data_IF_631041162100
#
_entry.id   IF_631041162100
#
_cell.length_a   1.000
_cell.length_b   1.000
_cell.length_c   1.000
_cell.angle_alpha   90.00
_cell.angle_beta   90.00
_cell.angle_gamma   90.00
#
_symmetry.space_group_name_H-M   'P 1'
#
loop_
_entity.id
_entity.type
_entity.pdbx_description
1 polymer ?
#
# COMPACT_ATOMS: atom_id res chain seq x y z
N UNK A 1 -7.34 1.93 4.65
CA UNK A 1 -6.40 3.05 3.80
C UNK A 1 -4.59 2.94 4.75
N UNK A 2 -4.82 3.83 5.86
CA UNK A 2 -3.97 3.71 6.54
C UNK A 2 -2.94 2.81 6.83
N UNK A 3 -3.79 1.52 7.11
CA UNK A 3 -2.50 0.05 7.19
C UNK A 3 -2.26 -0.60 6.16
N UNK A 4 -2.58 -0.38 5.81
CA UNK A 4 -2.13 -0.98 3.79
C UNK A 4 -0.74 0.44 3.88
N UNK A 5 -1.13 1.11 3.53
CA UNK A 5 -0.26 2.31 3.47
C UNK A 5 1.06 2.00 4.50
N UNK A 6 0.99 1.79 5.79
CA UNK A 6 1.69 1.54 6.64
C UNK A 6 2.42 0.23 6.59
N UNK A 7 1.79 -0.44 5.79
CA UNK A 7 2.44 -2.07 6.10
C UNK A 7 3.45 -2.00 4.32
N UNK A 8 3.10 -1.23 3.22
CA UNK A 8 3.91 -1.32 2.31
C UNK A 8 4.67 -0.30 2.25
N UNK A 9 5.11 0.49 3.39
CA UNK A 9 6.25 1.50 3.65
C UNK A 9 7.24 1.01 4.48
N UNK A 10 6.80 -0.45 5.17
CA UNK A 10 7.59 -0.81 6.25
C UNK A 10 8.28 -2.13 5.29
N UNK A 11 7.56 -2.88 4.39
CA UNK A 11 8.00 -3.70 3.85
C UNK A 11 8.03 -3.81 2.36
N UNK A 12 8.77 -3.93 1.11
CA UNK A 12 8.42 -4.53 0.16
C UNK A 12 7.26 -5.50 -0.68
N UNK A 13 6.64 -5.52 -1.20
CA UNK A 13 5.55 -6.27 -1.69
C UNK A 13 6.19 -7.25 -2.60
N UNK A 14 5.91 -8.47 -1.90
CA UNK A 14 6.53 -9.62 -3.14
C UNK A 14 5.59 -9.99 -4.03
N UNK A 15 4.74 -9.51 -4.34
CA UNK A 15 4.16 -9.51 -5.62
C UNK A 15 4.77 -8.63 -6.86
N UNK A 16 4.74 -7.75 -6.09
CA UNK A 16 5.86 -6.91 -6.73
C UNK A 16 6.67 -7.33 -7.82
N UNK A 17 7.75 -7.91 -6.49
CA UNK A 17 9.24 -8.18 -6.72
C UNK A 17 9.09 -9.71 -6.81
N UNK A 18 8.10 -10.15 -6.93
CA UNK A 18 8.27 -11.69 -8.06
C UNK A 18 8.06 -11.13 -9.58
N UNK A 19 6.91 -10.56 -9.62
CA UNK A 19 6.19 -10.02 -11.00
C UNK A 19 7.45 -9.12 -11.90
N UNK A 20 8.21 -8.11 -11.01
CA UNK A 20 8.88 -7.59 -11.66
C UNK A 20 10.15 -6.78 -11.11
N UNK A 21 10.88 -7.57 -9.90
CA UNK A 21 11.89 -7.40 -8.97
C UNK A 21 12.03 -6.90 -8.12
N UNK A 22 12.58 -6.66 -6.90
CA UNK A 22 12.86 -5.92 -5.73
C UNK A 22 12.92 -4.61 -5.74
N UNK A 23 13.84 -3.58 -7.06
CA UNK A 23 14.08 -2.43 -7.05
C UNK A 23 12.73 -1.78 -7.00
N UNK A 24 12.05 -2.53 -8.18
CA UNK A 24 10.58 -1.49 -8.21
C UNK A 24 9.60 -2.03 -7.27
N UNK A 25 9.92 -2.96 -6.41
CA UNK A 25 9.09 -3.11 -4.92
C UNK A 25 9.46 -1.82 -3.74
N UNK A 26 10.75 -1.44 -4.37
CA UNK A 26 11.75 -0.54 -3.64
C UNK A 26 10.97 1.19 -3.40
N UNK A 27 11.11 0.81 -4.92
CA UNK A 27 10.46 2.22 -5.66
C UNK A 27 8.78 2.50 -4.88
N UNK A 28 8.01 1.34 -5.18
CA UNK A 28 6.37 1.59 -4.57
C UNK A 28 6.86 1.81 -2.63
N UNK A 29 7.60 0.60 -2.12
CA UNK A 29 7.87 1.01 -0.79
C UNK A 29 8.26 2.43 -0.26
N UNK A 30 9.11 3.12 -1.16
CA UNK A 30 9.67 4.19 -0.36
C UNK A 30 8.67 5.57 -0.94
N UNK A 31 7.83 5.35 -1.94
CA UNK A 31 6.49 6.40 -1.92
C UNK A 31 5.70 5.98 -1.40
N UNK A 32 5.47 4.73 -0.93
CA UNK A 32 4.02 4.72 0.60
C UNK A 32 4.77 5.41 1.88
N UNK A 33 6.50 5.18 1.70
CA UNK A 33 6.98 6.25 3.32
C UNK A 33 6.85 7.81 3.53
N UNK A 34 6.79 7.98 1.88
CA UNK A 34 6.19 9.87 1.51
C UNK A 34 4.89 9.98 1.30
N UNK A 35 4.20 9.31 1.40
CA UNK A 35 2.76 9.04 1.49
C UNK A 35 2.24 8.99 2.93
N UNK A 36 2.90 7.97 4.00
CA UNK A 36 2.57 7.99 5.34
C UNK A 36 3.12 9.35 5.77
N UNK A 37 4.90 9.62 5.82
CA UNK A 37 5.64 11.22 6.17
C UNK A 37 4.36 12.43 6.19
N UNK A 38 3.60 12.14 4.37
CA UNK A 38 2.78 13.55 4.72
C UNK A 38 1.29 13.38 5.31
N UNK A 39 1.30 12.46 5.96
CA UNK A 39 -0.02 12.54 7.10
C UNK A 39 -1.05 11.19 6.40
N UNK A 40 -0.96 10.40 5.26
CA UNK A 40 -1.56 9.27 4.73
C UNK A 40 -2.93 9.67 4.63
N UNK A 41 -3.81 9.09 4.35
CA UNK A 41 -5.53 9.45 4.14
C UNK A 41 -5.96 10.80 5.56
N UNK A 42 -5.13 11.01 6.16
CA UNK A 42 -5.46 11.64 7.46
C UNK A 42 -5.45 13.39 7.36
N UNK A 43 -4.27 13.93 6.45
CA UNK A 43 -3.88 14.86 5.98
C UNK A 43 -4.27 15.16 4.16
N UNK A 44 -4.40 16.61 4.01
CA UNK A 44 -5.36 16.99 2.61
C UNK A 44 -3.48 16.81 1.88
N UNK A 45 -2.53 16.58 2.39
CA UNK A 45 -0.97 16.85 1.60
C UNK A 45 -1.06 15.63 1.69
N UNK A 46 -0.90 14.66 2.42
CA UNK A 46 -1.16 12.86 2.19
C UNK A 46 -2.54 12.49 1.33
N UNK A 47 -3.52 13.01 1.57
CA UNK A 47 -4.72 12.26 0.20
C UNK A 47 -3.74 12.41 -0.55
N UNK A 48 -3.61 13.79 -1.21
CA UNK A 48 -3.15 14.03 -2.55
C UNK A 48 -1.99 13.42 -2.89
N UNK A 49 -0.80 12.58 -2.35
CA UNK A 49 -0.03 11.93 -2.11
C UNK A 49 -0.38 10.57 -2.81
N UNK A 50 -1.53 10.11 -1.50
CA UNK A 50 -2.31 8.44 -2.01
C UNK A 50 -2.67 8.69 -3.34
N UNK A 51 -3.37 9.69 -4.25
CA UNK A 51 -3.67 9.57 -5.16
C UNK A 51 -2.59 9.83 -6.26
N UNK A 52 -1.42 10.41 -6.10
CA UNK A 52 -0.04 10.42 -7.07
C UNK A 52 0.63 9.16 -6.97
N UNK A 53 0.40 8.47 -6.21
CA UNK A 53 1.16 7.09 -5.88
C UNK A 53 0.12 5.85 -7.05
N UNK A 54 -1.21 6.40 -6.56
CA UNK A 54 -2.16 5.12 -7.36
C UNK A 54 -2.16 5.45 -8.99
N UNK A 55 -2.11 6.38 -9.23
CA UNK A 55 -1.92 7.22 -10.42
C UNK A 55 -0.87 6.33 -11.33
N UNK A 56 0.28 6.91 -10.35
CA UNK A 56 1.71 5.97 -11.27
C UNK A 56 1.38 4.22 -11.29
N UNK A 57 1.24 3.80 -10.30
CA UNK A 57 0.63 2.37 -9.95
C UNK A 57 -0.58 2.11 -11.34
N UNK A 58 -1.42 2.76 -11.79
CA UNK A 58 -2.29 2.38 -12.90
C UNK A 58 -1.25 2.46 -14.33
N UNK A 59 -0.45 3.64 -14.25
CA UNK A 59 0.49 3.59 -15.37
C UNK A 59 0.98 2.99 -15.73
N UNK A 60 1.42 1.80 -15.01
CA UNK A 60 2.01 0.44 -14.97
C UNK A 60 1.34 -0.16 -15.17
N UNK A 61 0.02 -0.40 -15.90
CA UNK A 61 -0.41 -1.53 -16.30
C UNK A 61 -1.38 -2.95 -15.05
N UNK A 62 -1.10 -2.40 -13.70
CA UNK A 62 -1.11 -3.23 -12.75
C UNK A 62 0.46 -3.88 -12.88
N UNK A 63 1.26 -3.72 -12.90
CA UNK A 63 3.03 -4.49 -12.51
C UNK A 63 3.31 -3.85 -11.85
N UNK A 64 3.11 -2.79 -11.18
CA UNK A 64 3.25 -2.15 -9.44
C UNK A 64 2.10 -2.39 -8.35
N UNK A 65 1.16 -3.44 -8.67
CA UNK A 65 -0.03 -3.30 -8.07
C UNK A 65 0.74 -4.50 -6.25
N UNK A 66 0.65 -3.53 -5.44
CA UNK A 66 0.96 -4.53 -3.84
C UNK A 66 -0.26 -5.65 -3.34
N UNK A 67 -0.25 -6.45 -4.59
CA UNK A 67 -1.09 -7.29 -4.14
C UNK A 67 -1.07 -8.08 -2.82
N UNK A 68 0.07 -8.27 -2.69
CA UNK A 68 0.80 -9.23 -1.24
C UNK A 68 -0.10 -8.44 -0.20
N UNK A 69 0.28 -7.14 -0.09
CA UNK A 69 -0.29 -6.10 0.93
C UNK A 69 -1.67 -5.91 1.51
N UNK A 70 -2.66 -6.33 -0.09
CA UNK A 70 -3.62 -5.80 -0.17
C UNK A 70 -4.07 -7.49 0.80
N UNK A 71 -3.70 -8.64 0.07
CA UNK A 71 -4.40 -9.81 0.75
C UNK A 71 -3.78 -9.83 2.14
N UNK A 72 -2.69 -9.55 2.90
CA UNK A 72 -2.55 -9.66 3.74
C UNK A 72 -3.48 -8.38 5.41
N UNK A 73 -4.06 -7.55 4.32
CA UNK A 73 -4.84 -6.04 5.23
C UNK A 73 -6.27 -7.40 4.75
N UNK A 74 -6.53 -8.09 4.18
CA UNK A 74 -7.87 -8.64 3.79
C UNK A 74 -7.79 -9.31 4.84
N UNK A 75 -6.60 -10.05 4.48
CA UNK A 75 -6.89 -11.64 5.79
C UNK A 75 -6.90 -10.78 7.36
N UNK A 76 -6.48 -10.01 7.55
CA UNK A 76 -6.56 -9.30 8.94
C UNK A 76 -8.06 -8.49 9.06
N UNK A 77 -8.57 -7.39 8.31
CA UNK A 77 -10.09 -7.30 8.52
C UNK A 77 -10.52 -8.30 8.47
N UNK A 78 -10.73 -9.53 7.80
CA UNK A 78 -11.46 -10.49 8.16
C UNK A 78 -10.94 -11.35 9.47
N UNK A 79 -9.95 -11.63 10.20
CA UNK A 79 -10.03 -12.18 11.43
C UNK A 79 -10.45 -11.01 12.37
N UNK A 80 -10.79 -9.81 12.28
CA UNK A 80 -10.75 -9.08 13.64
C UNK A 80 -12.51 -8.50 12.89
N UNK A 81 -13.18 -8.92 11.66
CA UNK A 81 -14.56 -8.88 12.18
C UNK A 81 -15.10 -10.48 12.70
N UNK A 82 -14.42 -11.45 12.67
CA UNK A 82 -14.77 -12.59 13.51
C UNK A 82 -14.34 -12.31 14.13
N UNK A 83 -13.43 -11.55 15.05
CA UNK A 83 -13.18 -11.19 16.32
C UNK A 83 -14.19 -10.15 17.10
N UNK A 84 -15.26 -9.87 16.33
CA UNK A 84 -16.18 -8.46 16.67
C UNK A 84 -16.09 -7.05 15.91
N UNK A 85 -15.10 -6.82 15.26
CA UNK A 85 -14.63 -5.50 14.75
C UNK A 85 -15.89 -4.91 14.19
N UNK A 86 -16.05 -4.00 13.92
CA UNK A 86 -17.10 -3.30 13.99
C UNK A 86 -16.89 -1.92 13.43
N UNK A 87 -16.57 -1.65 12.38
CA UNK A 87 -15.92 -0.63 11.47
C UNK A 87 -16.85 0.38 11.17
#
# INVERSE_FOLDING_TARGET
>A
MNTFLYLLANKPDSFITRKVGIERAREIQDLAKEVVACGGMLAKSGENAVWALDEKMQKEKGQLNPGTTADIVGATLFVACLCGFRP
#
